data_IF_655778749302
#
_entry.id   IF_655778749302
#
_cell.length_a   1.000
_cell.length_b   1.000
_cell.length_c   1.000
_cell.angle_alpha   90.00
_cell.angle_beta   90.00
_cell.angle_gamma   90.00
#
_symmetry.space_group_name_H-M   'P 1'
#
loop_
_entity.id
_entity.type
_entity.pdbx_description
1 polymer ?
2 water ?
#
# COMPACT_ATOMS: atom_id res chain seq x y z
N UNK A 3 0.43 14.16 10.64
CA UNK A 3 -1.03 13.85 10.55
C UNK A 3 -1.73 14.21 11.85
N UNK A 4 -3.03 14.49 11.78
CA UNK A 4 -3.76 14.82 13.00
C UNK A 4 -3.91 13.49 13.74
N UNK A 5 -3.69 13.48 15.05
CA UNK A 5 -3.78 12.22 15.78
C UNK A 5 -5.20 11.83 16.23
N UNK A 6 -6.18 12.17 15.41
CA UNK A 6 -7.58 11.85 15.66
C UNK A 6 -7.78 10.36 15.41
N UNK A 7 -8.90 9.82 15.87
CA UNK A 7 -9.18 8.41 15.67
C UNK A 7 -10.47 8.16 14.89
N UNK A 8 -10.33 7.83 13.62
CA UNK A 8 -11.44 7.49 12.72
C UNK A 8 -10.79 6.39 11.87
N UNK A 9 -10.65 5.19 12.45
CA UNK A 9 -10.02 4.02 11.82
C UNK A 9 -10.40 3.63 10.40
N UNK A 10 -9.37 3.25 9.64
CA UNK A 10 -9.52 2.81 8.26
C UNK A 10 -8.71 1.53 8.06
N UNK A 11 -9.20 0.67 7.17
CA UNK A 11 -8.58 -0.62 6.88
C UNK A 11 -7.70 -0.51 5.63
N UNK A 12 -6.45 -0.96 5.76
CA UNK A 12 -5.49 -0.92 4.66
C UNK A 12 -5.51 -2.23 3.89
N UNK A 13 -5.20 -2.19 2.60
CA UNK A 13 -5.21 -3.40 1.78
C UNK A 13 -4.21 -4.43 2.29
N UNK A 14 -3.29 -4.01 3.16
CA UNK A 14 -2.30 -4.92 3.74
C UNK A 14 -2.84 -5.60 5.00
N UNK A 15 -4.11 -5.37 5.30
CA UNK A 15 -4.72 -5.97 6.47
C UNK A 15 -4.54 -5.18 7.76
N UNK A 16 -3.77 -4.11 7.69
CA UNK A 16 -3.51 -3.29 8.87
C UNK A 16 -4.54 -2.17 9.02
N UNK A 17 -4.88 -1.88 10.26
CA UNK A 17 -5.86 -0.85 10.60
C UNK A 17 -5.15 0.41 11.04
N UNK A 18 -5.34 1.49 10.29
CA UNK A 18 -4.71 2.77 10.62
C UNK A 18 -5.70 3.70 11.34
N UNK A 19 -5.18 4.50 12.28
CA UNK A 19 -5.97 5.44 13.10
C UNK A 19 -6.84 6.38 12.27
N UNK A 20 -6.33 6.79 11.11
CA UNK A 20 -7.11 7.61 10.20
C UNK A 20 -6.55 7.52 8.78
N UNK A 21 -7.27 8.12 7.84
CA UNK A 21 -6.90 8.13 6.44
C UNK A 21 -5.51 8.71 6.21
N UNK A 22 -5.16 9.77 6.95
CA UNK A 22 -3.85 10.39 6.79
C UNK A 22 -2.72 9.42 7.07
N UNK A 23 -2.81 8.68 8.18
CA UNK A 23 -1.78 7.69 8.52
C UNK A 23 -1.72 6.57 7.50
N UNK A 24 -2.87 6.18 6.96
CA UNK A 24 -2.90 5.13 5.94
C UNK A 24 -2.07 5.64 4.76
N UNK A 25 -2.35 6.88 4.36
CA UNK A 25 -1.64 7.49 3.24
C UNK A 25 -0.14 7.61 3.52
N UNK A 26 0.22 8.09 4.70
CA UNK A 26 1.63 8.24 5.04
C UNK A 26 2.33 6.89 4.98
N UNK A 27 1.68 5.84 5.46
CA UNK A 27 2.30 4.52 5.41
C UNK A 27 2.40 3.96 3.98
N UNK A 28 1.90 4.71 3.00
CA UNK A 28 1.95 4.25 1.61
C UNK A 28 1.16 2.97 1.35
N UNK A 29 0.00 2.85 1.97
CA UNK A 29 -0.84 1.67 1.82
C UNK A 29 -2.14 1.99 1.07
N UNK A 30 -2.55 1.07 0.20
CA UNK A 30 -3.79 1.21 -0.57
C UNK A 30 -4.99 1.00 0.35
N UNK A 31 -6.08 1.78 0.16
CA UNK A 31 -7.26 1.58 1.01
C UNK A 31 -7.77 0.17 0.70
N UNK A 32 -8.21 -0.59 1.70
CA UNK A 32 -8.71 -1.93 1.41
C UNK A 32 -10.03 -1.82 0.64
N UNK A 33 -10.46 -2.90 0.02
CA UNK A 33 -11.74 -2.88 -0.69
C UNK A 33 -12.84 -2.82 0.35
N UNK A 34 -12.68 -3.58 1.43
CA UNK A 34 -13.66 -3.58 2.51
C UNK A 34 -13.01 -3.92 3.84
N UNK A 35 -13.74 -3.66 4.92
CA UNK A 35 -13.27 -3.97 6.25
C UNK A 35 -12.99 -5.46 6.40
N UNK A 36 -13.54 -6.28 5.50
CA UNK A 36 -13.30 -7.72 5.60
C UNK A 36 -11.80 -7.97 5.58
N UNK A 37 -11.07 -7.14 4.85
CA UNK A 37 -9.62 -7.31 4.75
C UNK A 37 -8.91 -7.21 6.09
N UNK A 38 -9.51 -6.50 7.05
CA UNK A 38 -8.89 -6.33 8.36
C UNK A 38 -9.61 -7.08 9.48
N UNK A 39 -10.50 -8.01 9.12
CA UNK A 39 -11.27 -8.73 10.13
C UNK A 39 -10.46 -9.71 10.97
N UNK A 40 -9.40 -10.29 10.41
CA UNK A 40 -8.60 -11.22 11.19
C UNK A 40 -8.81 -12.67 10.80
N UNK A 41 -9.85 -12.92 10.01
CA UNK A 41 -10.07 -14.25 9.50
C UNK A 41 -10.81 -14.15 8.17
N UNK B 2 -4.26 -13.80 -10.48
CA UNK B 2 -3.26 -14.11 -11.53
C UNK B 2 -2.63 -12.79 -11.97
N UNK B 3 -1.31 -12.74 -11.98
CA UNK B 3 -0.61 -11.52 -12.41
C UNK B 3 0.25 -11.85 -13.64
N UNK B 4 0.48 -10.86 -14.51
CA UNK B 4 1.31 -11.15 -15.68
C UNK B 4 2.73 -11.34 -15.14
N UNK B 5 3.57 -12.09 -15.83
CA UNK B 5 4.93 -12.24 -15.34
C UNK B 5 5.89 -11.32 -16.11
N UNK B 6 5.30 -10.39 -16.84
CA UNK B 6 6.04 -9.38 -17.60
C UNK B 6 6.81 -8.51 -16.59
N UNK B 7 8.05 -8.18 -16.91
CA UNK B 7 8.85 -7.33 -16.03
C UNK B 7 8.76 -5.86 -16.47
N UNK B 8 8.10 -5.07 -15.64
CA UNK B 8 7.97 -3.64 -15.90
C UNK B 8 7.91 -3.11 -14.48
N UNK B 9 9.09 -3.05 -13.83
CA UNK B 9 9.26 -2.60 -12.45
C UNK B 9 8.68 -1.27 -12.05
N UNK B 10 8.07 -1.27 -10.86
CA UNK B 10 7.43 -0.11 -10.25
C UNK B 10 7.96 0.02 -8.82
N UNK B 11 8.19 1.26 -8.40
CA UNK B 11 8.71 1.54 -7.07
C UNK B 11 7.55 1.69 -6.07
N UNK B 12 7.55 0.86 -5.04
CA UNK B 12 6.51 0.91 -4.02
C UNK B 12 6.80 1.99 -2.99
N UNK B 13 5.76 2.52 -2.38
CA UNK B 13 5.94 3.57 -1.39
C UNK B 13 6.74 3.06 -0.18
N UNK B 14 6.90 1.74 -0.11
CA UNK B 14 7.63 1.09 0.97
C UNK B 14 9.10 0.88 0.63
N UNK B 15 9.58 1.50 -0.45
CA UNK B 15 10.97 1.37 -0.84
C UNK B 15 11.35 0.15 -1.65
N UNK B 16 10.43 -0.80 -1.76
CA UNK B 16 10.71 -2.02 -2.50
C UNK B 16 10.24 -1.97 -3.94
N UNK B 17 11.06 -2.50 -4.84
CA UNK B 17 10.73 -2.54 -6.26
C UNK B 17 9.95 -3.82 -6.58
N UNK B 18 8.79 -3.66 -7.20
CA UNK B 18 7.95 -4.80 -7.54
C UNK B 18 8.07 -5.06 -9.04
N UNK B 19 8.01 -6.34 -9.40
CA UNK B 19 8.12 -6.79 -10.79
C UNK B 19 7.21 -6.03 -11.75
N UNK B 20 5.99 -5.77 -11.31
CA UNK B 20 5.04 -5.00 -12.11
C UNK B 20 3.92 -4.45 -11.24
N UNK B 21 3.05 -3.66 -11.85
CA UNK B 21 1.93 -3.04 -11.17
C UNK B 21 1.03 -4.07 -10.52
N UNK B 22 0.87 -5.22 -11.17
CA UNK B 22 0.01 -6.25 -10.62
C UNK B 22 0.59 -6.78 -9.31
N UNK B 23 1.90 -7.01 -9.27
CA UNK B 23 2.50 -7.51 -8.05
C UNK B 23 2.50 -6.45 -6.94
N UNK B 24 2.62 -5.17 -7.29
CA UNK B 24 2.60 -4.08 -6.31
C UNK B 24 1.20 -4.09 -5.66
N UNK B 25 0.16 -4.14 -6.49
CA UNK B 25 -1.22 -4.16 -6.00
C UNK B 25 -1.52 -5.35 -5.10
N UNK B 26 -1.00 -6.53 -5.46
CA UNK B 26 -1.24 -7.74 -4.67
C UNK B 26 -0.70 -7.50 -3.27
N UNK B 27 0.38 -6.73 -3.21
CA UNK B 27 1.03 -6.41 -1.95
C UNK B 27 0.27 -5.37 -1.10
N UNK B 28 -0.69 -4.67 -1.71
CA UNK B 28 -1.46 -3.67 -0.97
C UNK B 28 -0.69 -2.36 -0.81
N UNK B 29 0.40 -2.23 -1.57
CA UNK B 29 1.28 -1.05 -1.54
C UNK B 29 0.99 -0.04 -2.66
N UNK B 30 1.04 1.25 -2.31
CA UNK B 30 0.83 2.34 -3.25
C UNK B 30 2.10 2.63 -4.05
N UNK B 31 1.95 3.05 -5.31
CA UNK B 31 3.17 3.36 -6.08
C UNK B 31 3.80 4.53 -5.31
N UNK B 32 5.12 4.60 -5.27
CA UNK B 32 5.80 5.69 -4.56
C UNK B 32 5.58 7.02 -5.29
N UNK B 33 5.72 8.14 -4.59
CA UNK B 33 5.57 9.43 -5.25
C UNK B 33 6.71 9.57 -6.29
N UNK B 34 7.90 9.04 -6.00
CA UNK B 34 8.99 9.09 -6.99
C UNK B 34 9.93 7.90 -6.81
N UNK B 35 10.69 7.59 -7.86
CA UNK B 35 11.63 6.47 -7.81
C UNK B 35 12.69 6.63 -6.72
N UNK B 36 12.95 7.88 -6.33
CA UNK B 36 13.93 8.16 -5.28
C UNK B 36 13.64 7.27 -4.08
N UNK B 37 12.36 6.99 -3.85
CA UNK B 37 11.98 6.14 -2.73
C UNK B 37 12.58 4.74 -2.76
N UNK B 38 12.97 4.25 -3.95
CA UNK B 38 13.55 2.92 -4.06
C UNK B 38 15.10 2.89 -4.34
N UNK B 39 15.78 4.02 -4.13
CA UNK B 39 17.26 4.15 -4.25
C UNK B 39 17.73 5.59 -4.52
N UNK B 40 19.01 5.87 -4.25
CA UNK B 40 19.56 7.23 -4.36
C UNK B 40 19.77 7.95 -5.69
#
# INVERSE_FOLDING_TARGET
GSCPHTYKPVCGANGEVYDNECFLNKAGIEPAESWETCRGHE
GSCPHTYKPVCGANGEVYDNECFLNKAGIEPAESWETCRGHE
#
